data_IF_369985764299
#
_entry.id   IF_369985764299
#
_cell.length_a   1.000
_cell.length_b   1.000
_cell.length_c   1.000
_cell.angle_alpha   90.00
_cell.angle_beta   90.00
_cell.angle_gamma   90.00
#
_symmetry.space_group_name_H-M   'P 1'
#
loop_
_entity.id
_entity.type
_entity.pdbx_description
1 polymer ?
#
# COMPACT_ATOMS: atom_id res chain seq x y z
N UNK A 1 0.32 5.72 28.49
CA UNK A 1 0.93 6.23 27.62
C UNK A 1 0.22 5.59 26.08
N UNK A 2 -0.33 6.56 25.40
CA UNK A 2 -1.45 6.38 24.05
C UNK A 2 -0.61 5.53 23.26
N UNK A 3 0.65 5.64 22.81
CA UNK A 3 1.45 5.32 21.59
C UNK A 3 1.55 4.32 21.62
N UNK A 4 1.32 3.14 22.35
CA UNK A 4 1.89 2.06 22.71
C UNK A 4 0.48 1.00 21.91
N UNK A 5 -0.81 1.68 22.47
CA UNK A 5 -1.94 0.65 23.24
C UNK A 5 -2.51 0.12 21.86
N UNK A 6 -1.95 0.98 20.59
CA UNK A 6 -2.37 -0.29 19.27
C UNK A 6 -1.41 -1.35 19.26
N UNK A 7 -0.26 -1.14 19.09
CA UNK A 7 0.88 -2.12 19.70
C UNK A 7 0.41 -3.35 20.52
N UNK A 8 0.11 -3.12 21.61
CA UNK A 8 -0.27 -4.54 22.40
C UNK A 8 -1.71 -5.23 22.45
N UNK A 9 -2.25 -3.84 21.86
CA UNK A 9 -3.63 -4.92 20.94
C UNK A 9 -3.30 -5.68 19.87
N UNK A 10 -2.67 -5.48 18.75
CA UNK A 10 -1.93 -6.29 17.67
C UNK A 10 -1.11 -7.09 18.13
N UNK A 11 0.01 -7.39 19.26
CA UNK A 11 0.63 -8.26 19.61
C UNK A 11 -0.36 -9.30 19.69
N UNK A 12 -1.75 -9.21 20.82
CA UNK A 12 -2.37 -10.68 21.17
C UNK A 12 -2.88 -11.48 19.94
N UNK A 13 -3.37 -10.74 18.59
CA UNK A 13 -3.53 -11.12 17.39
C UNK A 13 -2.33 -12.01 17.20
N UNK A 14 -1.12 -11.96 17.41
CA UNK A 14 0.05 -12.36 16.52
C UNK A 14 -0.06 -14.06 16.97
N UNK A 15 -1.06 -14.55 17.64
CA UNK A 15 -1.06 -15.63 18.25
C UNK A 15 -2.16 -16.78 17.34
N UNK A 16 -2.84 -15.96 16.71
CA UNK A 16 -4.25 -16.24 15.85
C UNK A 16 -4.35 -16.15 14.27
N UNK A 17 -3.48 -15.09 13.89
CA UNK A 17 -3.13 -14.87 12.22
C UNK A 17 -1.58 -14.52 11.86
N UNK A 18 -1.88 -14.79 11.09
CA UNK A 18 -0.68 -15.06 10.06
C UNK A 18 -0.56 -13.50 9.46
N UNK A 19 -1.56 -12.82 8.85
CA UNK A 19 -1.47 -11.53 8.78
C UNK A 19 -2.69 -10.80 9.09
N UNK A 20 -2.13 -9.20 9.47
CA UNK A 20 -2.97 -8.72 9.90
C UNK A 20 -2.96 -7.18 9.46
N UNK A 21 -3.82 -6.96 8.70
CA UNK A 21 -4.25 -5.63 7.60
C UNK A 21 -5.05 -4.85 8.60
N UNK A 22 -4.38 -3.48 8.37
CA UNK A 22 -5.47 -1.89 8.96
C UNK A 22 -5.27 -0.97 8.13
N UNK A 23 -6.42 -0.92 7.46
CA UNK A 23 -6.89 0.27 6.34
C UNK A 23 -6.87 1.38 7.73
N UNK A 24 -5.77 2.44 6.93
CA UNK A 24 -6.04 3.42 7.64
C UNK A 24 -6.90 4.77 7.15
N UNK A 25 -7.42 5.79 7.68
CA UNK A 25 -8.01 6.49 7.12
C UNK A 25 -7.16 7.72 6.52
N UNK A 26 -7.57 8.13 5.58
CA UNK A 26 -6.71 9.47 4.46
C UNK A 26 -6.19 10.23 5.79
N UNK A 27 -4.94 10.76 5.45
CA UNK A 27 -4.26 11.96 6.31
C UNK A 27 -3.17 11.68 7.39
N UNK A 28 -2.42 12.31 7.69
CA UNK A 28 -0.78 12.39 8.69
C UNK A 28 -1.63 12.75 10.10
N UNK A 29 -1.92 11.83 11.20
CA UNK A 29 -2.86 12.50 12.54
C UNK A 29 -1.97 11.92 13.47
N UNK A 30 -2.34 12.03 14.51
CA UNK A 30 -2.18 11.10 15.92
C UNK A 30 -2.12 9.85 15.59
N UNK A 31 -3.37 9.26 15.36
CA UNK A 31 -3.59 8.28 14.47
C UNK A 31 -2.85 7.35 13.78
N UNK A 32 -2.35 8.10 12.83
CA UNK A 32 -1.51 8.02 11.94
C UNK A 32 0.29 7.59 12.73
N UNK A 33 0.92 8.13 13.92
CA UNK A 33 2.05 7.71 14.17
C UNK A 33 1.44 6.37 15.15
N UNK A 34 0.69 6.78 15.83
CA UNK A 34 0.31 4.90 17.02
C UNK A 34 0.34 3.73 15.71
N UNK A 35 -0.05 4.04 14.20
CA UNK A 35 -0.03 3.15 13.24
C UNK A 35 1.37 2.51 12.58
N UNK A 36 2.03 3.68 12.39
CA UNK A 36 3.35 3.98 11.91
C UNK A 36 4.23 2.88 12.91
N UNK A 37 3.90 2.73 14.52
CA UNK A 37 4.99 2.55 15.30
C UNK A 37 4.57 1.04 15.41
N UNK A 38 3.18 1.05 15.37
CA UNK A 38 2.56 -0.64 15.72
C UNK A 38 2.62 -1.44 14.23
N UNK A 39 2.75 -0.72 13.41
CA UNK A 39 2.90 -1.47 12.23
C UNK A 39 4.38 -2.26 11.82
N UNK A 40 4.63 -3.50 11.47
CA UNK A 40 5.89 -3.95 11.11
C UNK A 40 5.96 -3.35 9.58
N UNK A 41 5.19 -3.21 9.01
CA UNK A 41 5.43 -2.67 7.12
C UNK A 41 4.00 -1.71 7.44
N UNK A 42 4.50 -0.64 6.21
CA UNK A 42 3.41 0.30 5.78
C UNK A 42 3.33 0.11 4.65
N UNK A 43 2.26 -0.44 3.83
CA UNK A 43 1.54 -0.38 2.06
C UNK A 43 1.07 1.00 2.35
N UNK A 44 1.85 1.49 1.37
CA UNK A 44 1.44 3.35 0.48
C UNK A 44 1.03 2.84 -0.57
N UNK A 45 -0.17 2.52 -1.28
CA UNK A 45 -0.58 2.72 -2.68
C UNK A 45 -0.67 3.89 -3.18
N UNK A 46 -0.17 3.96 -4.45
CA UNK A 46 0.34 5.46 -5.10
C UNK A 46 -0.63 5.44 -6.30
N UNK A 47 -0.78 6.62 -6.36
CA UNK A 47 -1.62 6.87 -7.59
C UNK A 47 -0.71 7.68 -8.94
N UNK A 48 0.12 7.40 -10.02
CA UNK A 48 1.30 7.83 -10.76
C UNK A 48 0.91 9.31 -11.18
N UNK A 49 0.79 10.25 -10.09
CA UNK A 49 0.20 11.63 -10.47
C UNK A 49 1.05 12.41 -9.56
N UNK A 50 1.04 13.95 -9.96
CA UNK A 50 2.16 14.93 -9.52
C UNK A 50 1.77 15.04 -7.80
N UNK A 51 0.35 15.38 -7.46
CA UNK A 51 -0.19 15.40 -6.13
C UNK A 51 0.03 13.82 -5.24
N UNK A 52 0.40 13.10 -5.93
CA UNK A 52 0.36 11.72 -5.28
C UNK A 52 1.57 11.53 -5.17
N UNK A 53 2.53 11.79 -6.35
CA UNK A 53 4.41 11.91 -5.85
C UNK A 53 4.69 13.02 -4.74
N UNK A 54 4.25 13.97 -4.01
CA UNK A 54 4.39 15.42 -3.43
C UNK A 54 3.99 14.74 -2.11
N UNK A 55 2.59 13.83 -1.85
CA UNK A 55 2.47 13.27 -0.79
C UNK A 55 3.66 11.98 -0.39
N UNK A 56 3.93 11.32 -1.26
CA UNK A 56 5.06 10.12 -1.06
C UNK A 56 5.86 11.05 -0.05
N UNK A 57 6.68 12.05 -0.79
CA UNK A 57 7.86 12.34 -0.50
C UNK A 57 7.37 13.44 0.84
N UNK A 58 6.19 13.52 1.31
CA UNK A 58 5.73 14.22 2.65
C UNK A 58 5.57 13.02 3.22
N UNK A 59 5.33 12.10 3.01
CA UNK A 59 5.71 11.25 4.11
C UNK A 59 6.51 10.27 4.22
N UNK A 60 7.55 9.80 3.24
CA UNK A 60 9.33 10.12 3.54
C UNK A 60 9.54 10.93 4.70
N UNK A 61 9.47 12.28 4.41
CA UNK A 61 9.80 13.06 5.41
C UNK A 61 9.61 13.58 7.00
N UNK A 62 8.23 12.77 6.77
CA UNK A 62 7.54 12.04 8.16
C UNK A 62 8.02 11.43 8.64
N UNK A 63 8.56 10.08 8.38
CA UNK A 63 9.01 9.10 8.73
C UNK A 63 10.66 9.65 9.35
N UNK A 64 11.52 10.51 8.59
CA UNK A 64 12.48 10.86 9.01
C UNK A 64 12.11 11.74 10.46
N UNK A 65 11.71 12.49 10.24
CA UNK A 65 11.10 13.53 11.47
C UNK A 65 10.69 13.23 12.61
N UNK A 66 10.22 12.31 12.63
CA UNK A 66 9.56 10.94 13.54
C UNK A 66 10.79 9.96 14.12
N UNK A 67 11.61 10.00 13.43
CA UNK A 67 13.03 9.01 13.63
C UNK A 67 11.92 7.77 12.97
N UNK A 68 11.02 7.24 12.70
CA UNK A 68 10.05 5.92 12.32
C UNK A 68 11.53 4.96 10.96
N UNK A 69 11.48 4.14 11.04
CA UNK A 69 12.47 3.27 10.21
C UNK A 69 11.83 3.15 8.88
N UNK A 70 12.36 4.35 7.95
CA UNK A 70 12.10 3.67 6.29
C UNK A 70 12.20 3.12 5.65
N UNK A 71 12.55 1.88 6.11
CA UNK A 71 12.80 0.74 5.63
C UNK A 71 10.98 -0.23 5.81
N UNK A 72 10.33 0.17 6.63
CA UNK A 72 9.49 -0.15 6.82
C UNK A 72 8.40 0.13 6.16
N UNK A 73 8.37 1.59 5.37
CA UNK A 73 7.72 2.30 3.88
C UNK A 73 8.15 1.44 2.84
N UNK A 74 7.07 0.71 2.15
CA UNK A 74 6.87 0.12 0.89
C UNK A 74 5.82 0.30 0.32
N UNK A 75 5.85 0.54 -1.11
CA UNK A 75 4.90 1.32 -2.23
C UNK A 75 4.33 0.53 -3.10
N UNK A 76 3.20 0.83 -3.53
CA UNK A 76 2.77 -0.14 -5.27
C UNK A 76 2.10 1.04 -5.79
N UNK A 77 1.97 0.52 -7.24
CA UNK A 77 1.23 2.08 -7.82
C UNK A 77 -0.34 1.18 -7.94
N UNK A 78 -1.00 2.20 -8.10
CA UNK A 78 -2.38 1.78 -8.46
C UNK A 78 -3.22 2.66 -9.09
N UNK A 79 -4.62 2.32 -9.76
CA UNK A 79 -5.37 3.14 -10.63
C UNK A 79 -4.21 3.94 -12.29
N UNK A 80 -3.48 2.71 -12.38
CA UNK A 80 -2.62 3.16 -13.44
C UNK A 80 -3.20 2.85 -14.41
N UNK A 81 -3.08 4.51 -15.52
CA UNK A 81 -3.51 4.02 -17.28
C UNK A 81 -2.36 4.31 -18.05
N UNK A 82 -1.63 3.02 -18.12
CA UNK A 82 -0.49 3.13 -19.22
C UNK A 82 -0.93 3.70 -20.17
N UNK A 83 -1.95 4.67 -20.98
CA UNK A 83 -1.78 5.41 -22.10
C UNK A 83 -2.05 6.99 -21.71
N UNK A 84 -1.18 7.00 -20.42
CA UNK A 84 -0.83 8.58 -19.95
C UNK A 84 0.83 8.68 -20.22
N UNK A 85 1.26 9.52 -21.00
CA UNK A 85 2.65 9.37 -20.45
C UNK A 85 3.18 9.73 -19.49
N UNK A 86 2.87 10.52 -18.52
CA UNK A 86 3.11 11.10 -17.20
C UNK A 86 3.15 9.93 -16.49
N UNK A 87 1.93 9.02 -16.53
CA UNK A 87 1.76 8.00 -15.35
C UNK A 87 3.19 7.32 -15.50
N UNK A 88 3.59 7.00 -16.83
CA UNK A 88 4.33 5.86 -17.67
C UNK A 88 5.98 6.68 -16.86
N UNK A 89 5.71 8.03 -17.54
CA UNK A 89 7.72 8.63 -16.72
C UNK A 89 7.55 8.74 -15.40
N UNK A 90 6.14 8.61 -14.60
CA UNK A 90 6.51 8.95 -13.12
C UNK A 90 6.80 7.24 -12.28
N UNK A 91 6.19 6.16 -12.69
CA UNK A 91 6.83 5.04 -12.66
C UNK A 91 8.23 4.93 -12.93
N UNK A 92 8.10 4.99 -14.02
CA UNK A 92 9.62 4.51 -14.64
C UNK A 92 10.76 5.52 -13.49
N UNK A 93 10.31 6.80 -12.92
CA UNK A 93 11.65 7.34 -12.13
C UNK A 93 11.52 6.87 -10.69
N UNK A 94 9.94 6.36 -10.11
CA UNK A 94 9.87 5.94 -8.92
C UNK A 94 10.30 4.64 -8.58
N UNK A 95 10.22 3.64 -9.58
CA UNK A 95 10.81 2.07 -9.96
C UNK A 95 12.10 2.54 -9.44
N UNK A 96 13.10 2.95 -9.56
CA UNK A 96 14.32 3.26 -9.26
C UNK A 96 14.73 3.35 -7.91
N UNK A 97 13.50 3.84 -7.15
CA UNK A 97 13.44 3.58 -5.59
C UNK A 97 12.95 2.24 -5.26
N UNK A 98 13.97 1.23 -4.68
CA UNK A 98 13.55 0.02 -4.11
C UNK A 98 12.14 -0.56 -2.93
N UNK A 99 11.10 0.40 -2.56
CA UNK A 99 10.45 0.82 -1.62
C UNK A 99 9.85 0.46 -2.50
N UNK A 100 9.16 0.91 -4.12
CA UNK A 100 8.69 0.37 -4.98
C UNK A 100 8.31 -1.16 -5.75
N UNK A 101 7.36 -1.51 -5.46
CA UNK A 101 7.11 -2.79 -5.83
C UNK A 101 6.49 -2.97 -7.42
N UNK A 102 7.35 -3.82 -8.12
CA UNK A 102 7.15 -3.67 -9.55
C UNK A 102 5.94 -3.76 -10.13
N UNK A 103 4.91 -4.58 -9.63
CA UNK A 103 3.62 -5.34 -10.12
C UNK A 103 2.80 -3.77 -9.44
N UNK A 104 1.48 -3.59 -10.28
CA UNK A 104 0.94 -2.16 -9.92
C UNK A 104 -0.42 -2.88 -10.08
N UNK A 105 -1.21 -2.02 -9.84
CA UNK A 105 -2.80 -2.49 -9.99
C UNK A 105 -3.55 -1.49 -11.34
N UNK A 106 -3.65 -1.47 -12.46
CA UNK A 106 -4.34 -1.01 -13.49
C UNK A 106 -5.30 -0.32 -13.37
N UNK A 107 -5.98 1.02 -13.47
CA UNK A 107 -7.29 1.54 -13.60
C UNK A 107 -8.27 0.72 -14.34
N UNK A 108 -8.97 0.14 -14.17
CA UNK A 108 -9.97 -1.17 -14.96
C UNK A 108 -11.54 -1.34 -14.33
N UNK A 109 -12.72 -1.15 -15.33
CA UNK A 109 -13.98 -1.07 -14.69
C UNK A 109 -13.94 -2.43 -14.12
N UNK A 110 -13.55 -3.09 -14.16
CA UNK A 110 -13.52 -4.57 -12.55
C UNK A 110 -13.35 -4.42 -11.16
N UNK A 111 -12.30 -3.46 -11.42
CA UNK A 111 -11.77 -2.73 -9.71
C UNK A 111 -12.66 -2.52 -9.74
N UNK A 112 -13.58 -1.02 -10.21
CA UNK A 112 -14.48 -0.34 -9.39
C UNK A 112 -15.69 -1.16 -9.57
N UNK A 113 -15.92 -2.43 -9.76
CA UNK A 113 -17.17 -3.20 -9.70
C UNK A 113 -17.00 -4.17 -8.22
N UNK A 114 -16.09 -4.03 -8.10
CA UNK A 114 -15.90 -4.46 -6.34
C UNK A 114 -16.76 -3.57 -5.71
N UNK A 115 -16.92 -2.35 -5.65
CA UNK A 115 -17.39 -1.13 -4.87
C UNK A 115 -19.63 -1.67 -5.04
N UNK A 116 -19.46 -1.80 -6.37
CA UNK A 116 -20.75 -2.55 -6.73
C UNK A 116 -21.49 -3.87 -6.01
N UNK A 117 -20.35 -5.09 -6.61
CA UNK A 117 -20.67 -5.94 -5.83
C UNK A 117 -20.40 -6.33 -4.57
N UNK A 118 -19.86 -5.42 -3.61
CA UNK A 118 -19.07 -5.32 -2.37
C UNK A 118 -18.73 -7.22 -2.20
N UNK A 119 -17.33 -7.60 -2.78
CA UNK A 119 -17.43 -8.30 -3.26
C UNK A 119 -15.54 -7.86 -3.63
N UNK A 120 -14.94 -9.36 -3.12
CA UNK A 120 -13.54 -9.15 -3.86
C UNK A 120 -13.10 -9.75 -5.36
N UNK A 121 -12.79 -9.03 -6.28
CA UNK A 121 -12.24 -8.97 -7.92
C UNK A 121 -12.47 -10.45 -8.23
N UNK A 122 -11.37 -11.03 -7.10
CA UNK A 122 -11.50 -12.89 -7.44
C UNK A 122 -12.57 -13.49 -6.83
N UNK A 123 -13.79 -13.17 -6.46
CA UNK A 123 -14.68 -13.79 -6.18
C UNK A 123 -16.20 -13.30 -7.25
N UNK A 124 -15.99 -12.69 -8.46
CA UNK A 124 -16.76 -12.29 -9.40
C UNK A 124 -16.15 -12.43 -10.60
N UNK A 125 -14.58 -12.25 -11.13
CA UNK A 125 -14.22 -11.56 -11.70
C UNK A 125 -12.35 -12.66 -11.74
N UNK A 126 -12.63 -13.50 -11.29
CA UNK A 126 -11.37 -14.47 -10.89
C UNK A 126 -10.29 -14.17 -12.00
N UNK A 127 -10.70 -14.80 -13.23
CA UNK A 127 -10.06 -14.56 -14.61
C UNK A 127 -9.44 -13.45 -15.18
N UNK A 128 -10.19 -12.07 -14.77
CA UNK A 128 -9.67 -11.06 -14.92
C UNK A 128 -8.51 -10.45 -14.73
N UNK A 129 -7.83 -9.92 -15.94
CA UNK A 129 -6.50 -9.14 -15.59
C UNK A 129 -6.33 -8.34 -15.02
N UNK A 130 -7.40 -7.23 -14.10
CA UNK A 130 -7.22 -6.89 -12.59
C UNK A 130 -7.09 -7.86 -11.28
N UNK A 131 -7.76 -9.06 -11.57
CA UNK A 131 -7.85 -9.84 -10.35
C UNK A 131 -6.03 -10.60 -10.82
N UNK A 132 -5.76 -10.80 -11.64
CA UNK A 132 -4.09 -11.30 -11.97
C UNK A 132 -3.24 -9.98 -11.74
N UNK A 133 -3.86 -9.06 -12.02
CA UNK A 133 -2.56 -7.85 -11.36
C UNK A 133 -2.57 -8.05 -10.16
N UNK A 134 -3.70 -8.18 -9.00
CA UNK A 134 -3.68 -8.25 -7.55
C UNK A 134 -2.61 -9.70 -7.11
N UNK A 135 -2.91 -10.60 -7.14
CA UNK A 135 -2.28 -11.22 -7.28
C UNK A 135 -0.29 -12.02 -6.79
N UNK A 136 -0.59 -10.79 -8.69
CA UNK A 136 1.17 -10.88 -9.13
C UNK A 136 1.71 -9.82 -7.77
N UNK A 137 0.99 -8.64 -7.62
CA UNK A 137 0.93 -7.83 -6.44
C UNK A 137 0.80 -8.31 -5.21
N UNK A 138 0.24 -9.39 -4.88
CA UNK A 138 0.47 -9.63 -3.91
C UNK A 138 1.75 -10.76 -3.44
N UNK A 139 2.03 -11.72 -4.19
CA UNK A 139 3.36 -12.20 -4.31
C UNK A 139 4.04 -11.77 -4.31
N UNK A 140 4.64 -10.32 -4.70
CA UNK A 140 5.36 -9.62 -4.57
C UNK A 140 5.71 -9.51 -3.23
N UNK A 141 4.86 -8.62 -2.59
CA UNK A 141 4.39 -7.72 -0.85
C UNK A 141 4.65 -9.13 -0.08
N UNK A 142 4.55 -10.25 -0.53
CA UNK A 142 4.42 -11.26 0.25
C UNK A 142 6.17 -11.95 0.60
N UNK A 143 6.70 -12.20 -0.57
CA UNK A 143 8.13 -12.47 -0.92
C UNK A 143 9.00 -11.29 -0.41
N UNK A 144 8.48 -9.97 -0.76
CA UNK A 144 9.79 -9.02 -0.09
C UNK A 144 9.90 -8.28 0.85
N UNK A 145 8.86 -8.54 1.89
CA UNK A 145 8.48 -8.21 2.99
C UNK A 145 8.46 -9.23 3.94
N UNK A 146 8.07 -10.63 3.75
CA UNK A 146 7.85 -11.47 4.73
C UNK A 146 8.37 -12.64 4.96
N UNK A 147 9.10 -12.93 4.19
CA UNK A 147 10.60 -13.49 4.24
C UNK A 147 11.54 -13.28 4.72
#
# INVERSE_FOLDING_TARGET
DNKNRLKSVIKQLDQEYDFVFIDCPPGVSALSDNIFNAADIVLMPVIPTTLSIRTYHMVKDYFKEKDIDLSKMMCFFTMVDLRKNMHNEIMEELYKDKRFFQNYVPYLSDVEKMGVYKAPIMEFANSSYAAKCYRELWTEIKEGVVE
#
